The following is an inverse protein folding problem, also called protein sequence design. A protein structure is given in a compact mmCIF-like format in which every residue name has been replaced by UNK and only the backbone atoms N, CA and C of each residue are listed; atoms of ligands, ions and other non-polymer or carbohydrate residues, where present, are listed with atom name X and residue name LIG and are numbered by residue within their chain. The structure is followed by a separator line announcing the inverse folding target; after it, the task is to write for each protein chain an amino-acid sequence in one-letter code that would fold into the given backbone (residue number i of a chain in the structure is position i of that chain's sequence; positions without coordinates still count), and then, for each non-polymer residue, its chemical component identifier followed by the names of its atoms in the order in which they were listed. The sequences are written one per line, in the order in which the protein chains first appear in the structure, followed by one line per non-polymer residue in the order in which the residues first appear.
data_IF_612534238924
#
_entry.id   IF_612534238924
#
_cell.length_a   1.000
_cell.length_b   1.000
_cell.length_c   1.000
_cell.angle_alpha   90.00
_cell.angle_beta   90.00
_cell.angle_gamma   90.00
#
_symmetry.space_group_name_H-M   'P 1'
#
loop_
_entity.id
_entity.type
_entity.pdbx_description
1 polymer ?
#
# COMPACT_ATOMS: atom_id res chain seq x y z
N UNK A 1 3.86 -15.12 19.05
CA UNK A 1 4.07 -15.79 18.45
C UNK A 1 4.10 -15.32 17.13
N UNK A 2 4.92 -15.81 16.13
CA UNK A 2 5.58 -15.13 14.94
C UNK A 2 4.23 -15.75 13.95
N UNK A 3 3.24 -14.65 13.80
CA UNK A 3 2.58 -15.04 12.80
C UNK A 3 2.76 -14.76 11.74
N UNK A 4 2.89 -16.15 10.54
CA UNK A 4 3.45 -15.83 9.27
C UNK A 4 2.81 -14.86 8.52
N UNK A 5 3.66 -14.84 7.24
CA UNK A 5 2.88 -13.87 6.34
C UNK A 5 1.40 -13.92 5.85
N UNK A 6 0.52 -13.69 6.10
CA UNK A 6 -0.57 -13.31 5.77
C UNK A 6 -0.99 -14.09 4.66
N UNK A 7 -2.08 -14.96 4.39
CA UNK A 7 -2.19 -15.88 2.77
C UNK A 7 -3.24 -14.62 2.02
N UNK A 8 -3.47 -14.83 0.98
CA UNK A 8 -3.88 -14.37 -0.24
C UNK A 8 -5.48 -14.15 0.26
N UNK A 9 -5.98 -14.74 0.78
CA UNK A 9 -7.32 -14.63 1.65
C UNK A 9 -7.25 -13.61 2.59
N UNK A 10 -6.48 -13.86 3.86
CA UNK A 10 -6.07 -12.89 4.99
C UNK A 10 -6.16 -11.33 4.19
N UNK A 11 -5.43 -11.32 3.16
CA UNK A 11 -5.04 -10.09 2.50
C UNK A 11 -6.12 -9.21 2.09
N UNK A 12 -7.32 -10.01 1.74
CA UNK A 12 -8.43 -9.53 0.39
C UNK A 12 -9.28 -9.60 1.72
N UNK A 13 -9.79 -9.78 3.07
CA UNK A 13 -10.38 -9.97 4.03
C UNK A 13 -9.69 -8.49 5.09
N UNK A 14 -8.65 -8.81 5.22
CA UNK A 14 -8.30 -7.35 5.57
C UNK A 14 -8.31 -5.94 4.92
N UNK A 15 -7.71 -6.14 3.62
CA UNK A 15 -8.29 -4.98 2.59
C UNK A 15 -9.64 -4.44 2.81
N UNK A 16 -10.55 -5.37 2.67
CA UNK A 16 -12.14 -4.85 2.55
C UNK A 16 -12.39 -4.58 4.02
N UNK A 17 -12.10 -4.88 5.16
CA UNK A 17 -12.25 -3.79 6.34
C UNK A 17 -11.20 -2.91 6.02
N UNK A 18 -10.36 -2.85 5.86
CA UNK A 18 -9.72 -0.95 5.75
C UNK A 18 -10.66 -0.46 4.75
N UNK A 19 -10.89 -0.86 3.54
CA UNK A 19 -11.97 -0.24 2.80
C UNK A 19 -12.75 0.59 3.44
N UNK A 20 -13.50 -0.51 4.19
CA UNK A 20 -15.14 -0.03 5.18
C UNK A 20 -14.78 0.97 5.90
N UNK A 21 -13.51 0.93 6.95
CA UNK A 21 -12.81 1.64 7.69
C UNK A 21 -12.85 3.21 7.48
N UNK A 22 -12.10 3.12 6.39
CA UNK A 22 -11.41 4.21 5.48
C UNK A 22 -12.98 5.31 5.11
N UNK A 23 -13.97 4.45 4.20
CA UNK A 23 -15.30 4.89 3.96
C UNK A 23 -16.04 5.59 5.29
N UNK A 24 -16.26 5.12 6.44
CA UNK A 24 -16.48 5.47 7.28
C UNK A 24 -16.13 6.33 8.07
N UNK A 25 -14.67 7.21 7.48
CA UNK A 25 -13.99 7.87 8.15
C UNK A 25 -13.07 7.15 9.34
N UNK A 26 -12.68 6.31 9.72
CA UNK A 26 -12.51 5.14 11.23
C UNK A 26 -10.62 5.23 10.57
N UNK A 27 -10.02 5.31 11.61
CA UNK A 27 -8.62 4.77 11.45
C UNK A 27 -8.25 3.77 11.23
N UNK A 28 -7.45 3.41 10.21
CA UNK A 28 -6.92 2.16 9.32
C UNK A 28 -5.56 1.20 10.85
N UNK A 29 -6.21 -0.12 10.62
CA UNK A 29 -5.21 -0.97 11.00
C UNK A 29 -4.09 -1.25 11.07
N UNK A 30 -2.91 -1.03 12.11
CA UNK A 30 -1.59 -1.37 11.31
C UNK A 30 -1.87 -3.22 11.75
N UNK A 31 -0.47 -3.57 10.88
CA UNK A 31 0.11 -5.09 11.17
C UNK A 31 -0.94 -5.54 9.89
N UNK A 32 -1.94 -4.81 9.54
CA UNK A 32 -2.38 -5.98 8.65
C UNK A 32 -2.24 -6.72 7.31
N UNK A 33 -0.73 -6.61 6.93
CA UNK A 33 0.14 -7.01 5.87
C UNK A 33 0.02 -6.66 4.25
N UNK A 34 -1.13 -5.30 4.28
CA UNK A 34 -0.96 -4.93 2.97
C UNK A 34 -0.04 -3.90 3.08
N UNK A 35 0.39 -3.95 1.49
CA UNK A 35 1.92 -3.11 1.16
C UNK A 35 1.75 -1.57 1.62
N UNK A 36 2.75 -0.65 1.63
CA UNK A 36 2.42 0.94 1.67
C UNK A 36 1.92 1.60 0.07
N UNK A 37 2.13 1.40 -0.31
CA UNK A 37 1.45 1.67 -1.59
C UNK A 37 -0.68 1.89 -1.34
N UNK A 38 -0.95 0.69 -0.99
CA UNK A 38 -2.36 0.18 -0.16
C UNK A 38 -2.50 0.96 0.99
N UNK A 39 -1.97 0.75 1.53
CA UNK A 39 -2.11 1.58 3.04
C UNK A 39 -2.00 3.05 2.69
N UNK A 40 -1.05 3.83 1.64
CA UNK A 40 -1.71 4.93 1.38
C UNK A 40 -2.74 5.53 1.01
N UNK A 41 -3.03 4.60 -0.24
CA UNK A 41 -4.33 5.04 -0.61
C UNK A 41 -5.70 4.63 0.23
N UNK A 42 -5.48 3.69 1.30
CA UNK A 42 -6.49 3.82 2.14
C UNK A 42 -6.67 5.04 2.81
N UNK A 43 -5.43 5.37 3.24
CA UNK A 43 -5.21 7.12 4.05
C UNK A 43 -5.72 8.44 3.33
N UNK A 44 -5.44 8.20 1.83
CA UNK A 44 -6.08 8.78 1.10
C UNK A 44 -7.40 9.42 1.06
N UNK A 45 -8.34 8.14 1.03
CA UNK A 45 -10.12 7.54 1.49
C UNK A 45 -10.21 8.13 2.85
N UNK A 46 -9.46 7.86 3.55
CA UNK A 46 -9.76 8.06 5.05
C UNK A 46 -10.12 9.65 5.55
N UNK A 47 -8.89 10.10 5.00
CA UNK A 47 -8.46 11.75 4.70
C UNK A 47 -9.44 12.94 3.80
N UNK A 48 -10.37 11.82 2.93
CA UNK A 48 -10.45 13.00 1.78
C UNK A 48 -12.07 13.11 2.67
N UNK A 49 -12.84 14.27 2.05
CA UNK A 49 -13.91 14.67 2.20
C UNK A 49 -15.34 13.45 1.99
N UNK A 50 -16.06 13.06 3.19
CA UNK A 50 -17.36 11.85 2.51
C UNK A 50 -18.15 11.77 1.15
N UNK A 51 -18.39 12.68 0.25
CA UNK A 51 -18.40 12.69 -0.89
C UNK A 51 -16.98 12.59 -1.96
N UNK A 52 -16.34 12.70 -1.63
CA UNK A 52 -14.94 12.31 -2.84
C UNK A 52 -14.55 10.64 -2.31
N UNK A 53 -14.34 10.24 -1.18
CA UNK A 53 -14.40 8.85 -0.42
C UNK A 53 -14.51 7.83 -1.30
N UNK A 54 -15.55 7.55 -2.01
CA UNK A 54 -16.23 6.50 -3.11
C UNK A 54 -15.44 6.60 -4.13
N UNK A 55 -15.12 7.93 -4.31
CA UNK A 55 -14.58 8.00 -6.08
C UNK A 55 -12.50 7.61 -5.96
N UNK A 56 -12.28 7.65 -4.59
CA UNK A 56 -10.78 7.21 -4.43
C UNK A 56 -10.81 5.80 -3.93
N UNK A 57 -11.66 5.09 -3.41
CA UNK A 57 -11.89 3.63 -3.61
C UNK A 57 -11.29 2.56 -4.94
N UNK A 58 -11.56 3.23 -5.71
CA UNK A 58 -10.47 2.66 -7.08
C UNK A 58 -9.67 2.50 -7.12
N UNK A 59 -9.09 4.06 -6.71
CA UNK A 59 -7.16 3.27 -6.71
C UNK A 59 -6.90 2.66 -5.59
N UNK A 60 -7.32 2.56 -4.42
CA UNK A 60 -7.36 1.74 -3.74
C UNK A 60 -7.36 0.15 -4.13
N UNK A 61 -8.08 -0.01 -4.87
CA UNK A 61 -8.42 -1.47 -5.17
C UNK A 61 -7.58 -1.69 -6.14
N UNK A 62 -6.69 -0.65 -7.11
CA UNK A 62 -6.06 -0.82 -7.85
C UNK A 62 -4.64 -0.81 -7.31
N UNK A 63 -4.35 -0.56 -6.13
CA UNK A 63 -2.78 -0.69 -5.50
C UNK A 63 -2.66 -2.14 -4.88
N UNK A 64 -4.10 -2.55 -4.12
CA UNK A 64 -3.94 -3.33 -3.82
C UNK A 64 -3.98 -5.02 -5.24
N UNK A 65 -4.82 -4.83 -6.06
CA UNK A 65 -4.51 -5.65 -7.36
C UNK A 65 -2.65 -5.48 -7.12
N UNK A 66 -2.09 -4.49 -7.38
CA UNK A 66 -0.73 -4.37 -7.66
C UNK A 66 0.01 -5.23 -6.67
N UNK A 67 -0.44 -5.37 -5.13
CA UNK A 67 0.19 -6.03 -4.49
C UNK A 67 -0.20 -7.16 -4.34
N UNK A 68 -1.16 -7.39 -4.85
CA UNK A 68 -1.60 -8.95 -5.11
C UNK A 68 -1.05 -10.10 -6.39
N UNK A 69 -0.41 -8.87 -7.42
CA UNK A 69 0.36 -9.45 -8.57
C UNK A 69 1.61 -9.46 -8.17
N UNK A 70 2.47 -8.16 -7.48
CA UNK A 70 3.21 -8.12 -7.45
C UNK A 70 4.11 -7.23 -7.87
N UNK A 71 3.26 -6.03 -9.07
CA UNK A 71 3.95 -4.75 -9.52
C UNK A 71 4.21 -3.88 -8.59
N UNK A 72 3.59 -3.63 -7.80
CA UNK A 72 3.93 -2.67 -6.09
C UNK A 72 5.44 -2.91 -6.02
N UNK A 73 6.03 -4.18 -5.58
CA UNK A 73 6.82 -4.41 -5.42
C UNK A 73 8.11 -4.28 -6.40
N UNK A 74 7.52 -4.97 -7.62
CA UNK A 74 8.47 -4.51 -8.66
C UNK A 74 8.64 -3.08 -9.11
N UNK A 75 7.91 -2.14 -9.04
CA UNK A 75 7.96 -0.71 -8.70
C UNK A 75 8.87 0.10 -7.96
N UNK A 76 8.77 -0.69 -6.67
CA UNK A 76 9.40 -0.37 -5.51
C UNK A 76 11.29 -0.47 -6.05
N UNK A 77 11.24 -1.95 -6.51
CA UNK A 77 12.77 -2.49 -6.39
C UNK A 77 13.42 -1.52 -7.96
N UNK A 78 12.24 -1.19 -8.67
CA UNK A 78 12.70 0.04 -10.01
C UNK A 78 13.09 1.14 -9.33
N UNK A 79 12.84 1.70 -8.55
CA UNK A 79 12.92 3.42 -7.76
C UNK A 79 13.99 3.19 -7.13
N UNK A 80 14.26 1.75 -6.10
CA UNK A 80 15.61 1.71 -5.76
C UNK A 80 16.71 2.01 -6.71
N UNK A 81 16.28 1.11 -7.48
CA UNK A 81 17.53 1.13 -8.16
C UNK A 81 18.10 2.30 -8.83
N UNK A 82 17.15 3.13 -9.35
CA UNK A 82 17.21 4.47 -9.82
C UNK A 82 17.89 5.39 -8.61
N UNK A 83 17.46 5.18 -7.27
CA UNK A 83 18.14 5.98 -6.74
C UNK A 83 19.80 5.70 -6.42
N UNK A 84 19.87 4.26 -6.28
CA UNK A 84 21.03 3.83 -6.26
C UNK A 84 21.96 4.44 -7.09
N UNK A 85 21.59 4.54 -8.47
CA UNK A 85 22.43 4.61 -9.63
C UNK A 85 23.07 5.49 -9.90
N UNK A 86 22.62 7.05 -8.74
CA UNK A 86 22.80 8.20 -8.57
C UNK A 86 24.16 7.70 -7.76
N UNK A 87 24.54 7.28 -7.02
CA UNK A 87 25.60 7.37 -5.73
C UNK A 87 27.02 6.89 -6.38
N UNK A 88 27.41 7.97 -7.03
CA UNK A 88 29.37 7.41 -7.88
C UNK A 88 29.78 7.12 -6.54
N UNK A 89 30.81 5.79 -6.76
CA UNK A 89 31.89 6.20 -5.10
C UNK A 89 32.66 6.92 -6.12
N UNK A 90 32.70 8.40 -4.78
CA UNK A 90 34.37 9.32 -5.02
C UNK A 90 34.92 8.39 -5.30
N UNK A 91 36.00 8.81 -5.81
CA UNK A 91 37.45 8.72 -6.01
C UNK A 91 38.50 8.92 -5.00
N UNK A 92 38.74 8.14 -3.82
CA UNK A 92 39.82 8.87 -3.29
C UNK A 92 40.84 8.80 -3.76
N UNK A 93 41.47 9.98 -3.69
CA UNK A 93 43.10 10.54 -4.39
C UNK A 93 44.35 9.66 -3.42
#
# INVERSE_FOLDING_TARGET
MRAGRPSRQQLRTNFHQEVENALAGAGLRSCTGLDDDTEQALWEIAAAEPADREGLAAAAYRAFAGQLDGSNAARWHADLQRRTAGAEPRPEE
#
